data_IF_670354813723
#
_entry.id   IF_670354813723
#
_cell.length_a   1.000
_cell.length_b   1.000
_cell.length_c   1.000
_cell.angle_alpha   90.00
_cell.angle_beta   90.00
_cell.angle_gamma   90.00
#
_symmetry.space_group_name_H-M   'P 1'
#
loop_
_entity.id
_entity.type
_entity.pdbx_description
1 polymer ?
#
# COMPACT_ATOMS: atom_id res chain seq x y z
N UNK A 1 24.53 10.96 6.42
CA UNK A 1 24.59 9.18 5.73
C UNK A 1 23.33 9.07 4.92
N UNK A 2 23.35 8.58 3.70
CA UNK A 2 22.24 8.10 3.19
C UNK A 2 21.99 6.52 3.96
N UNK A 3 20.59 6.89 4.65
CA UNK A 3 19.87 5.99 5.35
C UNK A 3 19.81 5.14 4.27
N UNK A 4 20.09 3.78 4.35
CA UNK A 4 20.03 2.96 3.05
C UNK A 4 18.95 2.67 3.00
N UNK A 5 17.82 2.28 1.65
CA UNK A 5 16.28 2.01 1.89
C UNK A 5 15.97 0.73 1.80
N UNK A 6 15.71 -0.27 2.58
CA UNK A 6 15.39 -1.51 3.10
C UNK A 6 14.90 -2.34 1.65
N UNK A 7 14.92 -3.09 1.39
CA UNK A 7 14.54 -3.75 -0.20
C UNK A 7 12.89 -3.66 -0.37
N UNK A 8 12.48 -4.06 0.68
CA UNK A 8 10.94 -4.14 0.77
C UNK A 8 10.11 -2.24 1.03
N UNK A 9 10.81 -1.87 1.61
CA UNK A 9 10.71 0.27 0.95
C UNK A 9 10.48 0.54 0.34
N UNK A 10 12.00 -0.68 -0.64
CA UNK A 10 12.66 0.29 -1.99
C UNK A 10 11.41 -0.18 -3.33
N UNK A 11 11.33 -1.66 -3.01
CA UNK A 11 9.78 -2.18 -4.18
C UNK A 11 8.61 -1.95 -3.34
N UNK A 12 8.35 -1.68 -1.94
CA UNK A 12 6.94 -1.39 -2.00
C UNK A 12 7.03 0.45 -2.30
N UNK A 13 7.45 0.99 -2.27
CA UNK A 13 7.59 2.84 -2.58
C UNK A 13 8.17 3.01 -3.80
N UNK A 14 8.32 2.10 -5.07
CA UNK A 14 9.02 2.26 -5.91
C UNK A 14 8.45 3.04 -6.77
N UNK A 15 9.61 4.15 -7.60
CA UNK A 15 9.23 5.33 -8.23
C UNK A 15 8.18 6.20 -6.94
N UNK A 16 7.55 6.34 -5.93
CA UNK A 16 6.81 7.17 -4.81
C UNK A 16 8.12 7.63 -4.22
N UNK A 17 8.39 9.07 -4.63
CA UNK A 17 9.01 9.85 -3.54
C UNK A 17 8.30 11.24 -3.21
N UNK A 18 6.87 10.83 -2.86
CA UNK A 18 6.15 12.05 -1.98
C UNK A 18 5.27 10.81 -0.70
N UNK A 19 5.10 11.07 0.18
CA UNK A 19 4.32 10.74 1.47
C UNK A 19 3.04 10.85 1.01
N UNK A 20 2.06 12.10 0.31
CA UNK A 20 0.76 12.00 -0.31
C UNK A 20 0.56 11.15 -1.35
N UNK A 21 1.58 10.81 -2.32
CA UNK A 21 1.27 9.59 -3.15
C UNK A 21 1.18 8.51 -2.43
N UNK A 22 2.09 8.21 -1.51
CA UNK A 22 2.08 6.79 -0.80
C UNK A 22 0.87 6.64 -0.19
N UNK A 23 0.31 7.49 0.56
CA UNK A 23 -0.94 7.71 1.46
C UNK A 23 -1.97 7.61 0.17
N UNK A 24 -2.29 8.37 -0.97
CA UNK A 24 -3.07 8.16 -1.90
C UNK A 24 -3.42 6.80 -2.72
N UNK A 25 -2.14 5.80 -2.62
CA UNK A 25 -1.69 4.67 -2.93
C UNK A 25 -2.26 3.70 -1.91
N UNK A 26 -2.18 3.92 -0.84
CA UNK A 26 -2.59 3.27 0.83
C UNK A 26 -4.29 3.55 0.57
N UNK A 27 -5.01 4.25 0.52
CA UNK A 27 -5.97 4.67 0.62
C UNK A 27 -6.76 4.11 -0.60
N UNK A 28 -6.33 4.58 -1.88
CA UNK A 28 -6.75 3.73 -3.28
C UNK A 28 -7.06 2.63 -3.16
N UNK A 29 -6.11 1.54 -2.27
CA UNK A 29 -6.01 -0.31 -2.21
C UNK A 29 -6.87 -0.18 -1.28
N UNK A 30 -7.35 0.31 -0.16
CA UNK A 30 -8.42 0.06 0.92
C UNK A 30 -10.09 0.66 -0.05
N UNK A 31 -9.92 1.44 -0.66
CA UNK A 31 -11.30 1.30 -1.27
C UNK A 31 -11.44 0.00 -2.19
N UNK A 32 -10.11 0.23 -3.49
CA UNK A 32 -10.51 -1.00 -3.95
C UNK A 32 -11.07 -2.36 -3.43
N UNK A 33 -10.06 -2.91 -2.16
CA UNK A 33 -9.93 -3.80 -1.66
C UNK A 33 -11.64 -4.14 -0.78
N UNK A 34 -12.25 -2.94 -0.38
CA UNK A 34 -13.50 -3.16 0.20
C UNK A 34 -14.52 -3.18 -0.88
N UNK A 35 -14.44 -2.19 -1.76
CA UNK A 35 -15.55 -2.64 -2.96
C UNK A 35 -15.35 -3.66 -3.38
N UNK A 36 -14.13 -4.19 -3.83
CA UNK A 36 -14.26 -5.79 -4.63
C UNK A 36 -14.22 -6.73 -3.73
N UNK A 37 -14.24 -6.89 -2.03
CA UNK A 37 -14.98 -7.71 -1.16
C UNK A 37 -16.08 -7.61 -1.11
N UNK A 38 -16.93 -6.79 -1.29
CA UNK A 38 -18.45 -6.41 -0.81
C UNK A 38 -18.86 -7.04 -2.20
N UNK A 39 -18.53 -6.33 -3.24
CA UNK A 39 -18.57 -7.61 -4.83
C UNK A 39 -18.18 -8.84 -4.92
N UNK A 40 -17.30 -9.49 -4.20
CA UNK A 40 -17.43 -10.55 -4.29
C UNK A 40 -18.31 -11.75 -3.52
N UNK A 41 -18.68 -10.70 -2.13
CA UNK A 41 -19.54 -11.38 -1.22
C UNK A 41 -21.33 -11.43 -1.74
N UNK A 42 -21.51 -10.86 -3.10
CA UNK A 42 -22.63 -11.01 -3.92
C UNK A 42 -22.52 -11.92 -5.32
N UNK A 43 -21.53 -12.75 -4.90
CA UNK A 43 -21.68 -14.65 -5.66
C UNK A 43 -20.51 -14.16 -6.34
N UNK A 44 -19.63 -13.64 -6.72
CA UNK A 44 -18.46 -13.71 -7.33
C UNK A 44 -17.11 -14.20 -6.22
N UNK A 45 -16.55 -15.04 -6.66
CA UNK A 45 -15.41 -15.40 -6.08
C UNK A 45 -14.01 -15.19 -5.83
N UNK A 46 -14.06 -13.94 -6.25
CA UNK A 46 -12.97 -12.95 -6.61
C UNK A 46 -12.63 -12.50 -5.59
N UNK A 47 -13.62 -12.64 -4.19
CA UNK A 47 -13.41 -11.84 -2.78
C UNK A 47 -11.89 -12.05 -2.99
N UNK A 48 -11.14 -13.08 -2.70
CA UNK A 48 -10.14 -13.43 -1.90
C UNK A 48 -9.03 -12.40 -2.93
N UNK A 49 -9.01 -12.04 -3.76
CA UNK A 49 -7.92 -11.84 -5.27
C UNK A 49 -8.08 -9.69 -4.38
N UNK A 50 -9.32 -9.35 -3.90
CA UNK A 50 -9.54 -8.11 -3.90
C UNK A 50 -9.07 -7.91 -2.52
N UNK A 51 -8.87 -9.07 -1.45
CA UNK A 51 -8.59 -9.07 -0.24
C UNK A 51 -7.08 -9.19 -0.72
N UNK A 52 -6.50 -9.24 -1.12
CA UNK A 52 -5.09 -9.49 -1.38
C UNK A 52 -4.21 -7.32 -1.40
N UNK A 53 -5.09 -6.77 -2.10
CA UNK A 53 -5.07 -5.45 -1.68
C UNK A 53 -5.07 -4.64 -0.12
N UNK A 54 -5.68 -5.47 1.06
CA UNK A 54 -5.63 -4.92 2.04
C UNK A 54 -3.48 -4.89 2.48
N UNK A 55 -3.44 -6.09 1.70
CA UNK A 55 -1.89 -6.63 1.94
C UNK A 55 -1.18 -5.04 1.82
N UNK A 56 -1.70 -4.85 0.08
CA UNK A 56 -0.41 -3.34 -0.78
C UNK A 56 -0.82 -2.55 0.20
N UNK A 57 -2.26 -1.93 1.09
CA UNK A 57 -2.57 -0.91 1.51
C UNK A 57 -1.38 -1.08 2.82
N UNK A 58 -1.45 -2.39 3.65
CA UNK A 58 -0.80 -2.20 4.64
C UNK A 58 0.83 -2.04 4.16
N UNK A 59 1.51 -2.57 3.18
CA UNK A 59 2.59 -2.33 2.78
C UNK A 59 2.99 -0.73 2.50
N UNK A 60 1.81 -0.31 1.98
CA UNK A 60 2.01 1.30 1.77
C UNK A 60 2.32 2.44 2.84
N UNK A 61 1.47 2.00 3.83
CA UNK A 61 1.31 3.01 5.10
C UNK A 61 2.68 1.76 5.78
N UNK A 62 2.79 0.78 5.94
CA UNK A 62 4.12 0.29 6.74
C UNK A 62 5.67 1.05 6.16
N UNK A 63 5.79 1.20 4.64
CA UNK A 63 6.84 1.69 4.23
C UNK A 63 6.77 3.23 4.18
N UNK A 64 5.60 4.31 3.90
CA UNK A 64 5.81 5.58 4.65
C UNK A 64 5.89 5.80 5.88
N UNK A 65 5.65 5.05 6.68
CA UNK A 65 6.12 4.89 8.29
C UNK A 65 7.83 5.18 8.43
N UNK A 66 8.21 3.89 7.61
CA UNK A 66 9.71 3.76 7.78
C UNK A 66 10.29 5.03 7.47
N UNK A 67 9.57 6.18 5.83
CA UNK A 67 10.08 6.68 5.24
C UNK A 67 10.10 7.91 6.68
N UNK A 68 9.03 8.43 6.91
CA UNK A 68 8.21 9.60 7.71
C UNK A 68 9.44 9.16 8.73
N UNK A 69 9.74 7.80 9.36
CA UNK A 69 10.39 8.27 10.84
C UNK A 69 11.98 8.14 10.48
N UNK A 70 12.64 8.54 9.59
CA UNK A 70 14.40 8.56 8.88
C UNK A 70 14.10 9.76 8.05
N UNK A 71 12.93 10.86 7.63
CA UNK A 71 12.96 11.96 7.13
C UNK A 71 13.58 11.36 5.68
N UNK A 72 13.38 10.52 4.98
CA UNK A 72 14.01 9.43 3.94
C UNK A 72 13.40 9.54 2.91
N UNK A 73 11.85 11.29 2.63
CA UNK A 73 11.09 11.14 1.20
C UNK A 73 12.48 11.30 0.29
#
# INVERSE_FOLDING_TARGET
MTVEKPLWVRVGLWQINSRATALAFAVGAVFLASAGVAYGLMGHRMFLLFGLFYLSALWYWLGSGWMDSRQAW
#
